data_IF_379920116663
#
_entry.id   IF_379920116663
#
_cell.length_a   1.000
_cell.length_b   1.000
_cell.length_c   1.000
_cell.angle_alpha   90.00
_cell.angle_beta   90.00
_cell.angle_gamma   90.00
#
_symmetry.space_group_name_H-M   'P 1'
#
loop_
_entity.id
_entity.type
_entity.pdbx_description
1 polymer ?
#
# COMPACT_ATOMS: atom_id res chain seq x y z
N UNK A 1 -3.26 -7.86 -7.74
CA UNK A 1 -1.84 -8.91 -8.40
C UNK A 1 -1.66 -9.78 -7.91
N UNK A 2 -0.97 -10.12 -8.42
CA UNK A 2 0.06 -11.14 -7.94
C UNK A 2 1.26 -10.42 -7.22
N UNK A 3 1.72 -10.57 -5.77
CA UNK A 3 3.12 -9.31 -5.39
C UNK A 3 4.13 -9.09 -6.03
N UNK A 4 4.75 -11.24 -6.25
CA UNK A 4 5.76 -11.19 -6.64
C UNK A 4 5.69 -11.48 -8.27
N UNK A 5 4.91 -11.07 -9.67
CA UNK A 5 4.61 -10.86 -11.03
C UNK A 5 4.82 -9.41 -10.50
N UNK A 6 3.85 -8.37 -9.94
CA UNK A 6 4.15 -7.14 -9.92
C UNK A 6 5.83 -6.51 -9.75
N UNK A 7 6.38 -6.75 -8.56
CA UNK A 7 7.68 -6.99 -8.28
C UNK A 7 8.56 -7.31 -9.74
N UNK A 8 8.10 -8.52 -10.05
CA UNK A 8 9.48 -8.72 -11.22
C UNK A 8 8.99 -7.72 -12.46
N UNK A 9 8.15 -7.22 -12.92
CA UNK A 9 7.80 -6.65 -13.87
C UNK A 9 8.61 -5.48 -13.39
N UNK A 10 8.34 -5.13 -12.59
CA UNK A 10 9.05 -3.57 -12.08
C UNK A 10 10.37 -3.66 -11.83
N UNK A 11 11.11 -4.59 -11.87
CA UNK A 11 11.99 -4.54 -11.78
C UNK A 11 13.20 -5.48 -13.30
N UNK A 12 12.11 -5.98 -14.04
CA UNK A 12 12.70 -5.80 -15.47
C UNK A 12 12.81 -4.70 -15.90
N UNK A 13 11.99 -3.77 -15.47
CA UNK A 13 11.72 -2.13 -15.81
C UNK A 13 12.98 -1.31 -15.66
N UNK A 14 13.43 -1.74 -14.38
CA UNK A 14 14.43 -1.45 -13.82
C UNK A 14 15.95 -1.83 -14.36
N UNK A 15 16.10 -3.31 -14.79
CA UNK A 15 17.07 -3.74 -15.57
C UNK A 15 17.12 -3.13 -16.94
N UNK A 16 16.39 -2.99 -17.61
CA UNK A 16 16.23 -1.90 -19.38
C UNK A 16 16.43 -0.70 -18.76
N UNK A 17 16.25 0.01 -17.96
CA UNK A 17 16.79 1.33 -17.56
C UNK A 17 18.67 1.15 -17.59
N UNK A 18 18.71 0.48 -16.33
CA UNK A 18 20.00 -0.14 -16.02
C UNK A 18 20.96 -0.28 -17.41
N UNK A 19 20.93 -0.87 -18.29
CA UNK A 19 21.09 -1.90 -19.57
C UNK A 19 21.25 -0.51 -20.67
N UNK A 20 19.73 0.28 -20.62
CA UNK A 20 19.87 0.83 -22.00
C UNK A 20 20.03 2.56 -21.77
N UNK A 21 19.77 3.23 -20.84
CA UNK A 21 19.90 4.51 -20.38
C UNK A 21 21.85 4.90 -20.53
N UNK A 22 22.03 6.18 -20.86
CA UNK A 22 23.20 6.81 -20.38
C UNK A 22 23.92 7.67 -19.41
N UNK A 23 24.51 7.02 -18.95
CA UNK A 23 24.50 7.02 -17.19
C UNK A 23 26.18 7.44 -16.67
N UNK A 24 26.89 7.95 -16.51
CA UNK A 24 28.39 7.94 -16.12
C UNK A 24 28.80 8.01 -14.52
N UNK A 25 27.62 8.76 -13.88
CA UNK A 25 27.40 8.91 -12.25
C UNK A 25 26.47 7.85 -11.53
N UNK A 26 27.09 7.35 -10.39
CA UNK A 26 26.10 6.74 -9.59
C UNK A 26 25.02 7.39 -8.87
N UNK A 27 25.33 9.06 -9.19
CA UNK A 27 24.25 9.84 -8.70
C UNK A 27 23.15 10.11 -9.56
N UNK A 28 23.33 9.92 -11.40
CA UNK A 28 22.54 10.25 -12.07
C UNK A 28 21.89 8.67 -12.13
N UNK A 29 21.94 7.83 -12.14
CA UNK A 29 21.29 6.35 -11.80
C UNK A 29 20.29 6.49 -10.85
N UNK A 30 21.12 6.72 -9.54
CA UNK A 30 19.97 6.87 -8.25
C UNK A 30 18.96 7.48 -8.42
N UNK A 31 19.05 8.91 -9.40
CA UNK A 31 18.12 9.85 -9.64
C UNK A 31 16.92 10.01 -10.43
N UNK A 32 17.59 8.34 -11.77
CA UNK A 32 16.47 7.76 -12.81
C UNK A 32 15.96 7.00 -12.10
N UNK A 33 16.03 6.15 -11.39
CA UNK A 33 15.45 5.03 -10.95
C UNK A 33 14.37 5.86 -9.61
N UNK A 34 15.07 7.16 -8.84
CA UNK A 34 13.88 7.84 -8.27
C UNK A 34 13.10 8.48 -8.68
N UNK A 35 13.18 8.96 -9.85
CA UNK A 35 12.28 9.13 -10.76
C UNK A 35 10.90 8.58 -11.28
N UNK A 36 11.22 6.90 -11.49
CA UNK A 36 10.52 6.37 -11.77
C UNK A 36 10.05 5.43 -10.49
N UNK A 37 10.23 5.72 -9.16
CA UNK A 37 9.65 5.13 -8.24
C UNK A 37 9.28 5.91 -7.69
N UNK A 38 8.98 7.32 -8.20
CA UNK A 38 8.05 8.91 -7.32
C UNK A 38 6.45 8.40 -7.16
N UNK A 39 6.12 7.83 -7.90
CA UNK A 39 4.43 7.96 -8.56
C UNK A 39 3.86 6.38 -8.05
N UNK A 40 4.59 5.17 -7.22
CA UNK A 40 4.15 4.55 -6.74
C UNK A 40 3.61 4.30 -5.44
N UNK A 41 2.97 3.57 -5.24
CA UNK A 41 2.02 3.74 -4.09
C UNK A 41 3.19 2.90 -2.36
N UNK A 42 3.32 3.69 -1.77
CA UNK A 42 4.81 3.51 -0.67
C UNK A 42 4.59 2.19 -0.42
N UNK A 43 3.56 1.63 0.00
CA UNK A 43 3.46 -0.14 0.38
C UNK A 43 3.55 -1.07 -0.70
N UNK A 44 3.32 -0.84 -1.80
CA UNK A 44 3.24 -1.46 -2.90
C UNK A 44 4.78 -2.00 -3.36
N UNK A 45 4.49 -3.36 -3.40
CA UNK A 45 6.08 -4.56 -3.53
C UNK A 45 6.75 -4.02 -4.83
N UNK A 46 6.12 -3.05 -6.11
CA UNK A 46 6.69 -2.17 -6.69
C UNK A 46 7.80 -1.47 -6.51
N UNK A 47 7.83 -0.59 -4.84
CA UNK A 47 8.13 0.80 -4.68
C UNK A 47 8.78 -0.41 -3.54
N UNK A 48 8.64 -1.79 -2.87
CA UNK A 48 9.80 -2.55 -2.29
C UNK A 48 11.10 -2.74 -3.27
N UNK A 49 10.81 -3.05 -4.39
CA UNK A 49 11.59 -3.27 -5.41
C UNK A 49 12.65 -1.98 -6.00
N UNK A 50 12.04 -0.86 -5.72
CA UNK A 50 12.46 0.12 -5.87
C UNK A 50 13.82 0.71 -5.45
N UNK A 51 13.03 0.60 -3.85
CA UNK A 51 13.95 1.01 -2.96
C UNK A 51 15.35 -0.32 -2.61
N UNK A 52 14.97 -1.57 -2.97
CA UNK A 52 16.27 -2.75 -2.37
C UNK A 52 17.26 -1.93 -3.73
N UNK A 53 16.56 -1.53 -5.11
CA UNK A 53 17.26 -1.50 -6.17
C UNK A 53 18.39 -0.36 -5.91
N UNK A 54 17.56 0.62 -5.34
CA UNK A 54 18.56 2.15 -5.22
C UNK A 54 19.63 1.53 -3.85
N UNK A 55 19.10 0.76 -3.19
CA UNK A 55 20.63 -0.02 -2.57
C UNK A 55 21.36 -0.94 -3.18
N UNK A 56 21.38 -1.19 -3.92
CA UNK A 56 22.36 -2.12 -4.33
C UNK A 56 22.89 -1.40 -5.17
N UNK A 57 22.27 -0.32 -6.07
CA UNK A 57 23.22 0.91 -6.78
C UNK A 57 24.49 1.20 -5.51
N UNK A 58 24.04 1.86 -4.21
CA UNK A 58 25.14 2.14 -3.44
C UNK A 58 25.69 1.29 -2.34
N UNK A 59 25.29 0.29 -2.60
CA UNK A 59 26.54 -0.75 -1.81
C UNK A 59 27.05 -1.24 -2.83
N UNK A 60 27.07 -1.40 -4.28
CA UNK A 60 28.37 -2.12 -5.29
C UNK A 60 28.89 -0.73 -5.55
N UNK A 61 28.30 0.70 -5.41
CA UNK A 61 29.22 1.40 -5.45
C UNK A 61 30.41 1.99 -4.32
N UNK A 62 29.74 1.86 -2.99
CA UNK A 62 30.59 1.55 -1.98
C UNK A 62 31.61 0.85 -1.96
N UNK A 63 31.61 -0.45 -2.12
CA UNK A 63 32.45 -1.77 -1.86
C UNK A 63 33.09 -1.43 -3.47
N UNK A 64 33.07 -1.22 -4.74
CA UNK A 64 33.71 -0.65 -5.46
C UNK A 64 34.80 0.68 -5.54
N UNK A 65 34.40 1.62 -4.70
CA UNK A 65 35.20 2.49 -3.99
C UNK A 65 36.30 2.48 -2.85
N UNK A 66 35.27 1.70 -1.86
CA UNK A 66 36.34 1.71 -0.83
C UNK A 66 36.64 0.23 -0.37
N UNK A 67 36.82 -0.52 -1.62
CA UNK A 67 37.37 -2.09 -2.14
C UNK A 67 36.18 -3.08 -0.86
N UNK A 68 36.53 -4.33 -0.81
CA UNK A 68 36.17 -5.18 0.02
C UNK A 68 36.41 -5.83 1.47
N UNK A 69 35.78 -4.32 2.00
CA UNK A 69 35.97 -4.37 3.62
C UNK A 69 35.29 -3.44 4.37
N UNK A 70 33.80 -3.71 3.95
CA UNK A 70 32.64 -3.51 4.72
C UNK A 70 33.09 -4.16 5.96
N UNK A 71 33.62 -4.32 6.73
CA UNK A 71 32.98 -5.48 7.80
C UNK A 71 32.16 -5.57 8.48
N UNK A 72 30.76 -6.34 8.95
CA UNK A 72 29.52 -6.33 8.80
C UNK A 72 29.16 -5.89 10.58
N UNK A 73 29.73 -5.76 11.37
CA UNK A 73 29.87 -6.04 12.60
C UNK A 73 30.75 -4.63 13.79
N UNK A 74 30.93 -3.86 13.05
CA UNK A 74 30.90 -2.32 13.94
C UNK A 74 29.56 -1.15 13.70
N UNK A 75 29.08 -1.29 15.25
CA UNK A 75 28.49 -0.44 15.72
C UNK A 75 27.77 0.62 14.87
N UNK A 76 26.72 0.98 14.34
CA UNK A 76 26.04 2.07 13.85
C UNK A 76 26.33 3.34 14.53
N UNK A 77 26.23 3.47 15.60
CA UNK A 77 26.36 4.91 16.66
C UNK A 77 27.87 4.57 16.28
N UNK A 78 29.10 3.98 16.59
CA UNK A 78 30.57 3.89 16.36
C UNK A 78 30.59 4.61 14.74
N UNK A 79 30.47 4.05 14.28
CA UNK A 79 30.66 4.22 12.37
C UNK A 79 30.02 6.08 12.60
N UNK A 80 28.59 6.53 13.10
CA UNK A 80 28.42 7.98 12.96
C UNK A 80 29.21 8.97 13.58
N UNK A 81 29.73 8.60 14.79
CA UNK A 81 30.65 9.41 15.56
C UNK A 81 31.93 9.43 15.16
N UNK A 82 32.25 8.32 14.75
CA UNK A 82 33.61 8.50 14.25
C UNK A 82 33.96 8.92 12.66
N UNK A 83 32.80 9.18 11.79
CA UNK A 83 32.63 9.68 10.94
C UNK A 83 32.81 11.04 10.85
N UNK A 84 34.05 11.43 11.03
CA UNK A 84 34.81 12.93 10.73
C UNK A 84 35.53 12.50 8.93
N UNK A 85 34.82 13.16 8.04
CA UNK A 85 35.29 13.28 6.70
C UNK A 85 35.37 12.20 5.90
N UNK A 86 35.07 10.73 5.86
CA UNK A 86 35.02 9.71 4.83
C UNK A 86 33.75 9.72 4.42
N UNK A 87 34.77 9.51 2.91
CA UNK A 87 33.72 10.08 1.52
C UNK A 87 33.22 9.07 1.01
N UNK A 88 32.10 8.70 1.65
CA UNK A 88 30.84 7.36 1.04
C UNK A 88 29.36 7.84 0.33
N UNK A 89 29.46 9.27 0.67
CA UNK A 89 27.98 9.84 -0.71
C UNK A 89 28.36 10.14 -1.41
N UNK A 90 29.82 10.60 -1.93
CA UNK A 90 29.89 11.58 -2.97
C UNK A 90 29.62 10.63 -4.00
N UNK A 91 28.56 10.21 -4.38
CA UNK A 91 28.34 9.70 -5.71
C UNK A 91 28.29 9.91 -7.21
N UNK A 92 29.50 11.17 -7.15
CA UNK A 92 29.44 11.84 -8.68
C UNK A 92 30.56 11.36 -9.20
N UNK A 93 31.73 10.52 -8.33
CA UNK A 93 32.63 9.94 -9.14
C UNK A 93 32.81 8.55 -9.88
N UNK A 94 32.84 8.79 -11.73
CA UNK A 94 32.41 7.74 -12.17
C UNK A 94 33.43 6.56 -11.98
N UNK A 95 32.52 5.72 -11.97
CA UNK A 95 33.50 3.84 -12.07
C UNK A 95 33.18 3.16 -13.17
N UNK A 96 34.35 2.95 -14.28
CA UNK A 96 33.76 2.03 -15.38
C UNK A 96 34.10 0.75 -14.66
N UNK A 97 33.01 -0.36 -14.67
CA UNK A 97 32.34 -1.19 -14.47
C UNK A 97 31.28 -1.56 -13.84
N UNK A 98 30.51 -0.66 -13.07
CA UNK A 98 29.70 -0.48 -12.06
C UNK A 98 28.24 -0.92 -12.76
N UNK A 99 28.25 -0.80 -14.18
CA UNK A 99 27.16 -1.30 -14.88
C UNK A 99 27.32 -2.59 -14.91
N UNK A 100 28.40 -3.65 -14.84
CA UNK A 100 28.46 -4.97 -14.74
C UNK A 100 28.12 -5.64 -14.28
N UNK A 101 28.34 -4.92 -12.65
CA UNK A 101 28.56 -5.44 -11.23
C UNK A 101 27.15 -5.64 -10.81
N UNK A 102 26.51 -4.21 -10.96
CA UNK A 102 25.16 -4.14 -11.17
C UNK A 102 23.96 -4.55 -11.83
N UNK A 103 24.46 -5.39 -13.06
CA UNK A 103 23.24 -6.34 -13.84
C UNK A 103 23.65 -7.86 -12.93
N UNK A 104 24.86 -7.99 -12.80
CA UNK A 104 24.94 -9.42 -12.12
C UNK A 104 24.47 -9.85 -11.08
N UNK A 105 24.16 -8.26 -9.80
CA UNK A 105 23.29 -7.91 -8.80
C UNK A 105 21.65 -8.13 -8.84
N UNK A 106 21.43 -7.59 -10.28
CA UNK A 106 19.92 -7.38 -10.69
C UNK A 106 19.40 -8.94 -11.36
N UNK A 107 19.89 -9.40 -11.65
CA UNK A 107 19.75 -10.90 -12.15
C UNK A 107 19.66 -11.84 -10.44
N UNK A 108 20.59 -11.46 -9.99
CA UNK A 108 20.38 -12.41 -8.85
C UNK A 108 19.37 -11.92 -7.77
N UNK A 109 18.93 -10.49 -7.74
CA UNK A 109 17.41 -10.22 -6.94
C UNK A 109 16.36 -10.37 -7.89
N UNK A 110 16.49 -11.09 -9.11
CA UNK A 110 15.21 -11.05 -9.71
C UNK A 110 15.12 -13.17 -9.95
N UNK A 111 16.78 -14.11 -9.70
CA UNK A 111 16.09 -15.11 -8.88
C UNK A 111 15.86 -15.39 -7.58
N UNK A 112 15.80 -14.40 -6.50
CA UNK A 112 15.21 -14.29 -5.33
C UNK A 112 13.99 -14.44 -5.25
N UNK A 113 13.31 -13.03 -6.36
CA UNK A 113 12.22 -12.81 -6.35
C UNK A 113 11.35 -14.00 -6.89
N UNK A 114 11.96 -14.41 -7.97
CA UNK A 114 11.23 -15.23 -8.46
C UNK A 114 11.02 -17.01 -7.51
N UNK A 115 12.05 -17.41 -6.86
CA UNK A 115 11.66 -18.75 -5.92
C UNK A 115 11.05 -18.24 -4.13
N UNK A 116 11.30 -16.78 -4.30
CA UNK A 116 10.50 -16.31 -3.00
C UNK A 116 9.41 -17.12 -2.35
N UNK A 117 8.33 -16.91 -2.85
CA UNK A 117 6.89 -17.66 -2.69
C UNK A 117 7.01 -19.29 -2.71
N UNK A 118 7.69 -19.58 -3.13
CA UNK A 118 8.56 -21.09 -3.70
C UNK A 118 9.31 -22.04 -1.86
N UNK A 119 10.18 -21.07 -2.02
CA UNK A 119 10.75 -20.75 -0.69
C UNK A 119 10.03 -21.15 0.68
N UNK A 120 9.06 -19.89 0.56
CA UNK A 120 8.41 -20.11 2.06
C UNK A 120 7.15 -21.34 1.58
N UNK A 121 6.59 -21.85 0.83
CA UNK A 121 5.91 -22.52 0.31
C UNK A 121 6.26 -24.11 0.63
N UNK A 122 7.58 -24.50 0.35
CA UNK A 122 8.81 -25.43 0.83
C UNK A 122 8.30 -25.67 2.33
N UNK A 123 8.02 -24.71 3.46
CA UNK A 123 8.18 -25.10 4.55
C UNK A 123 6.75 -25.00 5.30
N UNK A 124 5.72 -25.45 4.56
CA UNK A 124 4.16 -25.83 4.96
C UNK A 124 4.67 -27.47 5.32
N UNK A 125 5.13 -28.16 5.27
CA UNK A 125 5.06 -29.44 5.64
C UNK A 125 5.94 -29.27 7.09
N UNK A 126 6.63 -28.65 7.47
CA UNK A 126 7.39 -28.02 9.33
C UNK A 126 6.45 -27.27 10.30
N UNK A 127 4.91 -26.69 9.18
CA UNK A 127 4.49 -25.83 10.40
C UNK A 127 2.95 -26.65 10.24
N UNK A 128 2.48 -27.57 9.02
CA UNK A 128 0.93 -28.21 9.18
C UNK A 128 1.74 -29.78 9.50
N UNK A 129 0.43 -29.90 10.65
CA UNK A 129 0.75 -31.72 11.25
C UNK A 129 -0.83 -31.87 10.76
N UNK A 130 -0.66 -33.40 10.66
CA UNK A 130 -2.23 -34.30 10.53
C UNK A 130 -3.06 -34.40 11.49
N UNK A 131 -4.41 -34.25 11.52
CA UNK A 131 -4.83 -33.83 12.30
C UNK A 131 -5.55 -31.69 12.52
N UNK A 132 -4.57 -31.48 11.86
CA UNK A 132 -4.61 -29.91 11.91
C UNK A 132 -6.11 -29.15 11.52
N UNK A 133 -7.02 -28.57 12.24
CA UNK A 133 -7.99 -27.60 11.55
C UNK A 133 -7.60 -25.97 11.67
N UNK A 134 -7.16 -25.98 9.97
CA UNK A 134 -6.28 -24.40 9.57
C UNK A 134 -7.52 -23.44 9.58
N UNK A 135 -7.29 -22.58 9.77
CA UNK A 135 -8.19 -21.20 9.16
C UNK A 135 -7.29 -20.27 8.41
N UNK A 136 -7.76 -19.82 7.24
CA UNK A 136 -7.67 -18.58 6.36
C UNK A 136 -8.93 -17.81 5.89
N UNK A 137 -8.29 -16.72 5.52
CA UNK A 137 -9.20 -15.50 4.81
C UNK A 137 -8.32 -15.14 3.73
N UNK A 138 -9.95 -15.09 2.62
CA UNK A 138 -9.44 -14.17 1.52
C UNK A 138 -8.30 -15.51 0.81
N UNK A 139 -7.58 -14.77 -0.08
CA UNK A 139 -7.05 -15.28 -1.36
C UNK A 139 -5.38 -14.57 -1.46
N UNK A 140 -4.44 -15.76 -1.09
CA UNK A 140 -3.33 -15.37 -1.11
C UNK A 140 -2.87 -16.48 -2.20
N UNK A 141 -2.10 -16.60 -2.87
CA UNK A 141 -1.02 -17.81 -3.71
C UNK A 141 -0.03 -17.97 -3.14
N UNK A 142 0.99 -17.38 -1.86
CA UNK A 142 1.96 -17.62 -1.59
C UNK A 142 1.14 -18.98 -0.67
N UNK A 143 0.29 -18.91 0.66
CA UNK A 143 -0.95 -19.26 1.10
C UNK A 143 -1.29 -20.81 0.60
N UNK A 144 -1.60 -20.52 -0.55
CA UNK A 144 -2.28 -21.76 -1.58
C UNK A 144 -1.44 -22.52 -1.86
N UNK A 145 -0.24 -22.03 -2.09
CA UNK A 145 1.21 -22.85 -2.46
C UNK A 145 1.53 -23.59 -1.51
N UNK A 146 1.71 -23.18 0.01
CA UNK A 146 1.86 -23.09 1.36
C UNK A 146 1.08 -24.49 1.93
N UNK A 147 -0.18 -24.47 1.61
CA UNK A 147 -1.39 -25.17 1.73
C UNK A 147 -0.88 -26.81 1.39
N UNK A 148 -0.88 -26.60 -0.19
CA UNK A 148 -0.55 -27.59 -1.14
C UNK A 148 0.47 -28.40 -1.03
N UNK A 149 1.72 -27.53 -0.88
CA UNK A 149 2.66 -28.29 -0.15
C UNK A 149 2.97 -29.64 0.95
N UNK A 150 2.51 -29.04 2.20
CA UNK A 150 1.89 -29.45 2.91
C UNK A 150 0.99 -30.98 2.82
N UNK A 151 -0.02 -30.61 1.61
CA UNK A 151 -0.72 -32.01 1.04
C UNK A 151 0.07 -32.94 0.42
N UNK A 152 1.15 -32.57 -0.12
CA UNK A 152 2.12 -33.30 -1.09
C UNK A 152 2.50 -34.60 0.02
N UNK A 153 3.17 -34.46 0.96
CA UNK A 153 3.64 -35.24 2.01
C UNK A 153 2.54 -35.97 2.71
N UNK A 154 1.49 -36.44 2.25
CA UNK A 154 0.53 -37.23 2.53
C UNK A 154 -0.39 -36.84 3.95
N UNK A 155 -0.09 -35.28 4.51
CA UNK A 155 -0.70 -35.39 5.67
C UNK A 155 -2.47 -34.95 5.36
N UNK A 156 -3.24 -35.89 6.18
CA UNK A 156 -4.98 -35.15 6.40
C UNK A 156 -4.71 -34.11 7.23
N UNK A 157 -5.10 -32.94 7.04
CA UNK A 157 -5.59 -32.07 7.39
C UNK A 157 -6.99 -31.50 7.15
N UNK A 158 -7.68 -30.49 7.77
CA UNK A 158 -8.94 -30.25 7.27
C UNK A 158 -8.23 -27.99 6.91
N UNK A 159 -9.03 -27.36 6.60
CA UNK A 159 -8.77 -26.37 6.34
C UNK A 159 -10.33 -25.21 6.48
N UNK A 160 -10.52 -24.52 7.08
CA UNK A 160 -11.34 -23.57 7.16
C UNK A 160 -11.11 -22.10 5.98
N UNK A 161 -11.66 -22.31 5.36
CA UNK A 161 -11.35 -20.67 4.35
C UNK A 161 -12.90 -19.47 4.92
N UNK A 162 -12.58 -18.87 5.76
CA UNK A 162 -12.85 -17.46 5.48
C UNK A 162 -12.59 -16.61 4.47
N UNK A 163 -14.27 -16.13 3.70
CA UNK A 163 -14.55 -15.43 2.37
C UNK A 163 -13.82 -14.24 2.31
N UNK A 164 -13.48 -13.53 2.91
CA UNK A 164 -13.35 -12.19 2.59
C UNK A 164 -14.34 -11.12 1.99
N UNK A 165 -14.92 -10.85 2.30
CA UNK A 165 -15.93 -10.08 1.96
C UNK A 165 -15.36 -8.44 2.06
N UNK A 166 -15.76 -7.42 0.95
CA UNK A 166 -16.71 -8.12 -0.10
C UNK A 166 -15.92 -8.57 -1.40
N UNK A 167 -15.05 -8.70 -1.55
CA UNK A 167 -14.77 -9.67 -2.79
C UNK A 167 -15.05 -11.06 -2.82
N UNK A 168 -14.98 -11.80 -1.71
CA UNK A 168 -14.90 -13.09 -1.70
C UNK A 168 -14.14 -14.15 -2.68
N UNK A 169 -12.89 -13.55 -2.50
CA UNK A 169 -12.15 -14.03 -2.99
C UNK A 169 -11.56 -15.58 -2.76
N UNK A 170 -11.92 -15.70 -1.04
CA UNK A 170 -11.52 -16.94 -0.63
C UNK A 170 -12.55 -17.80 -1.48
N UNK A 171 -13.72 -17.87 -2.02
CA UNK A 171 -14.24 -19.48 -2.80
C UNK A 171 -13.35 -19.46 -3.61
N UNK A 172 -12.56 -19.07 -4.21
CA UNK A 172 -11.34 -19.28 -5.31
C UNK A 172 -10.45 -19.93 -5.11
N UNK A 173 -9.70 -19.64 -3.35
CA UNK A 173 -8.96 -20.76 -3.00
C UNK A 173 -9.61 -21.84 -2.32
N UNK A 174 -10.82 -21.61 -1.58
CA UNK A 174 -11.57 -23.06 -1.26
C UNK A 174 -11.87 -24.20 -2.17
N UNK A 175 -11.95 -23.63 -3.33
CA UNK A 175 -12.06 -24.84 -4.47
C UNK A 175 -10.85 -25.19 -5.37
N UNK A 176 -9.67 -24.97 -5.16
CA UNK A 176 -7.99 -24.80 -5.48
C UNK A 176 -7.61 -25.37 -4.63
N UNK A 177 -7.96 -25.46 -3.22
CA UNK A 177 -7.46 -26.43 -2.77
C UNK A 177 -8.41 -27.88 -2.35
N UNK A 178 -9.84 -27.54 -2.59
CA UNK A 178 -10.61 -28.80 -2.56
C UNK A 178 -10.37 -29.82 -4.23
N UNK A 179 -9.48 -29.06 -5.52
CA UNK A 179 -9.43 -29.85 -6.26
C UNK A 179 -7.98 -30.48 -6.10
N UNK A 180 -7.14 -30.12 -4.86
CA UNK A 180 -6.34 -31.07 -4.64
C UNK A 180 -6.64 -31.97 -3.67
N UNK A 181 -7.46 -32.38 -3.19
CA UNK A 181 -8.29 -33.29 -2.32
C UNK A 181 -7.88 -32.90 -1.06
N UNK A 182 -7.86 -31.63 -0.46
CA UNK A 182 -7.54 -31.10 0.80
C UNK A 182 -9.26 -31.13 1.26
N UNK A 183 -9.34 -31.24 2.39
CA UNK A 183 -11.07 -31.29 3.14
C UNK A 183 -11.05 -29.90 3.66
N UNK A 184 -11.62 -28.94 2.67
CA UNK A 184 -12.20 -27.61 2.73
C UNK A 184 -13.37 -27.38 2.91
N UNK A 185 -13.70 -26.31 3.46
CA UNK A 185 -15.08 -25.67 4.06
C UNK A 185 -14.84 -24.35 4.30
N UNK A 186 -15.76 -23.30 2.88
CA UNK A 186 -15.90 -22.06 3.16
C UNK A 186 -16.95 -21.40 4.12
N UNK A 187 -16.27 -20.17 4.70
CA UNK A 187 -16.97 -20.12 6.24
C UNK A 187 -17.23 -18.47 6.05
N UNK A 188 -18.32 -18.12 6.56
CA UNK A 188 -18.41 -16.57 6.28
C UNK A 188 -17.54 -15.96 8.03
N UNK A 189 -17.54 -14.59 7.07
CA UNK A 189 -15.93 -13.92 8.01
C UNK A 189 -16.92 -13.48 9.06
N UNK A 190 -18.18 -13.43 9.15
CA UNK A 190 -18.89 -13.61 11.04
C UNK A 190 -18.98 -14.33 11.51
N UNK A 191 -18.43 -15.55 11.25
CA UNK A 191 -18.45 -16.84 11.88
C UNK A 191 -16.79 -17.21 12.40
N UNK A 192 -16.12 -16.84 11.82
CA UNK A 192 -14.15 -16.42 12.12
C UNK A 192 -14.27 -16.53 13.84
N UNK A 193 -15.18 -15.80 14.80
CA UNK A 193 -14.96 -15.65 16.22
C UNK A 193 -15.46 -17.50 16.88
N UNK A 194 -16.99 -17.82 15.77
CA UNK A 194 -17.51 -19.14 16.64
C UNK A 194 -16.88 -19.75 16.49
N UNK A 195 -15.74 -20.34 15.08
CA UNK A 195 -15.39 -21.36 14.89
C UNK A 195 -13.52 -21.66 15.38
N UNK A 196 -13.60 -20.12 15.86
CA UNK A 196 -11.82 -20.24 16.32
C UNK A 196 -11.42 -21.19 17.73
N UNK A 197 -11.93 -21.30 18.35
CA UNK A 197 -12.13 -22.58 19.96
C UNK A 197 -11.73 -23.69 19.09
N UNK A 198 -12.10 -23.98 17.12
CA UNK A 198 -11.79 -25.20 17.31
C UNK A 198 -10.23 -25.49 16.09
N UNK A 199 -9.84 -24.07 16.27
CA UNK A 199 -8.79 -24.12 15.05
C UNK A 199 -7.57 -24.58 15.91
N UNK A 200 -6.82 -24.85 14.91
CA UNK A 200 -5.72 -25.72 15.76
C UNK A 200 -4.54 -24.30 15.38
N UNK A 201 -4.45 -23.50 14.19
CA UNK A 201 -3.58 -22.86 13.92
C UNK A 201 -4.00 -21.85 12.54
N UNK A 202 -3.93 -20.55 12.73
CA UNK A 202 -4.23 -19.47 11.78
C UNK A 202 -3.15 -19.41 9.96
N UNK A 203 -3.62 -19.59 9.53
CA UNK A 203 -2.06 -18.91 8.54
C UNK A 203 -2.98 -17.63 7.46
N UNK A 204 -2.00 -16.41 7.63
CA UNK A 204 -2.11 -15.44 6.57
C UNK A 204 -1.39 -15.08 5.50
N UNK A 205 -2.16 -14.86 4.31
CA UNK A 205 -1.28 -14.01 3.29
C UNK A 205 -1.45 -12.26 3.95
N UNK A 206 -0.26 -11.61 3.47
CA UNK A 206 -0.04 -10.63 3.58
C UNK A 206 0.65 -9.67 2.51
N UNK A 207 0.23 -8.80 2.27
CA UNK A 207 0.48 -7.54 0.74
C UNK A 207 1.62 -6.91 1.38
N UNK A 208 2.22 -6.36 2.28
CA UNK A 208 2.89 -5.74 2.95
C UNK A 208 3.18 -5.70 4.45
N UNK A 209 4.65 -6.26 4.63
CA UNK A 209 5.28 -6.23 6.03
C UNK A 209 5.60 -5.06 6.50
N UNK A 210 5.51 -4.02 7.75
CA UNK A 210 6.38 -2.95 7.98
C UNK A 210 7.31 -3.15 8.60
N UNK A 211 8.64 -2.30 8.96
CA UNK A 211 9.47 -2.28 9.65
C UNK A 211 9.69 -2.44 10.96
N UNK A 212 8.27 -2.34 11.71
CA UNK A 212 8.28 -2.40 12.93
C UNK A 212 7.56 -3.57 13.04
N UNK A 213 7.34 -4.47 12.17
CA UNK A 213 6.45 -6.18 11.90
C UNK A 213 5.19 -6.09 12.07
N UNK A 214 4.53 -5.37 12.20
CA UNK A 214 3.28 -4.97 11.58
C UNK A 214 2.84 -5.18 10.37
N UNK A 215 1.54 -5.40 9.64
CA UNK A 215 1.26 -5.98 8.44
C UNK A 215 0.20 -4.90 7.84
N UNK A 216 0.18 -4.69 6.55
CA UNK A 216 -0.50 -4.69 5.99
C UNK A 216 -1.46 -5.86 4.73
N UNK A 217 -2.35 -6.16 4.89
CA UNK A 217 -3.36 -7.03 4.57
C UNK A 217 -4.67 -6.76 4.08
N UNK A 218 -5.53 -7.77 3.41
CA UNK A 218 -6.95 -7.55 3.02
C UNK A 218 -8.03 -7.29 4.23
N UNK A 219 -8.66 -6.76 3.91
CA UNK A 219 -9.88 -6.31 5.09
C UNK A 219 -10.56 -7.55 6.02
N UNK A 220 -10.31 -7.28 6.90
CA UNK A 220 -10.63 -7.55 8.17
C UNK A 220 -10.03 -9.30 8.70
N UNK A 221 -8.79 -9.01 8.32
CA UNK A 221 -7.27 -9.40 8.81
C UNK A 221 -7.00 -9.19 10.32
N UNK A 222 -7.51 -8.24 10.97
CA UNK A 222 -7.12 -7.57 11.63
C UNK A 222 -8.07 -8.15 13.32
N UNK A 223 -9.24 -8.31 12.48
CA UNK A 223 -10.32 -8.55 13.30
C UNK A 223 -10.02 -10.24 13.27
N UNK A 224 -9.63 -11.23 12.45
CA UNK A 224 -9.45 -12.37 12.54
C UNK A 224 -8.08 -12.74 13.82
N UNK A 225 -7.22 -11.41 13.67
CA UNK A 225 -5.91 -11.59 14.66
C UNK A 225 -6.05 -11.17 15.64
N UNK A 226 -7.25 -10.79 16.29
CA UNK A 226 -7.49 -10.15 17.48
C UNK A 226 -8.20 -11.58 18.21
N UNK A 227 -9.44 -12.34 17.18
CA UNK A 227 -9.80 -13.23 17.16
C UNK A 227 -8.93 -14.65 17.46
N UNK A 228 -7.92 -14.92 17.11
CA UNK A 228 -6.70 -15.96 17.64
C UNK A 228 -5.92 -15.32 18.46
N UNK A 229 -5.95 -14.36 18.97
CA UNK A 229 -4.99 -14.16 20.19
C UNK A 229 -6.27 -13.59 21.09
N UNK A 230 -7.46 -13.71 20.95
CA UNK A 230 -8.30 -13.97 22.39
C UNK A 230 -8.80 -15.24 22.61
N UNK A 231 -8.53 -17.10 21.40
CA UNK A 231 -8.63 -17.80 21.63
C UNK A 231 -7.44 -18.54 21.58
N UNK A 232 -6.40 -17.68 21.91
CA UNK A 232 -4.59 -18.27 22.48
C UNK A 232 -4.36 -19.43 20.74
N UNK A 233 -4.83 -19.06 19.65
CA UNK A 233 -4.78 -19.89 18.36
C UNK A 233 -3.40 -19.26 17.81
N UNK A 234 -2.57 -20.05 17.37
CA UNK A 234 -0.91 -19.37 16.61
C UNK A 234 -1.34 -19.02 15.39
N UNK A 235 -1.04 -17.55 15.20
CA UNK A 235 -1.06 -17.37 14.06
C UNK A 235 0.26 -17.10 13.17
N UNK A 236 0.51 -17.72 11.95
CA UNK A 236 1.55 -18.10 10.99
C UNK A 236 0.64 -16.43 9.70
N UNK A 237 2.47 -15.93 9.41
CA UNK A 237 2.01 -15.16 8.40
C UNK A 237 2.94 -15.28 6.96
N UNK A 238 2.47 -15.55 6.10
CA UNK A 238 3.57 -16.32 4.75
C UNK A 238 3.98 -14.90 4.21
N UNK A 239 5.12 -14.67 3.89
CA UNK A 239 5.21 -13.10 3.63
C UNK A 239 6.93 -13.03 2.84
N UNK A 240 6.41 -13.33 1.71
CA UNK A 240 7.05 -13.71 0.55
C UNK A 240 8.46 -12.03 0.31
N UNK A 241 9.44 -12.08 -0.15
CA UNK A 241 10.60 -11.04 -0.32
C UNK A 241 10.17 -10.13 -0.50
N UNK A 242 9.28 -9.90 -1.55
CA UNK A 242 8.71 -8.62 -2.43
C UNK A 242 7.87 -8.05 -1.52
N UNK A 243 6.87 -8.68 -0.39
CA UNK A 243 5.83 -7.57 0.32
C UNK A 243 7.33 -7.05 2.16
N UNK A 244 8.19 -7.45 1.62
CA UNK A 244 9.06 -6.89 2.76
C UNK A 244 9.21 -5.22 2.92
N UNK A 245 8.44 -4.60 3.74
CA UNK A 245 9.27 -2.83 3.48
C UNK A 245 9.94 -2.08 4.84
N UNK A 246 10.99 -1.58 4.56
CA UNK A 246 11.68 -0.69 5.05
C UNK A 246 10.26 0.52 6.34
N UNK A 247 9.27 0.57 5.79
CA UNK A 247 8.62 1.93 6.30
C UNK A 247 7.82 1.25 7.22
N UNK A 248 8.17 2.43 7.95
CA UNK A 248 7.05 2.64 9.73
C UNK A 248 5.86 3.10 9.61
N UNK A 249 4.61 2.80 10.01
CA UNK A 249 3.52 3.31 10.40
C UNK A 249 3.65 4.42 10.99
N UNK A 250 2.96 5.57 10.53
CA UNK A 250 3.46 6.96 11.60
C UNK A 250 1.62 6.97 12.51
N UNK A 251 1.12 6.31 12.02
CA UNK A 251 0.04 6.44 12.81
C UNK A 251 -0.74 4.80 12.08
N UNK A 252 -2.15 4.30 13.04
CA UNK A 252 -2.52 3.22 13.29
C UNK A 252 -3.40 2.73 11.59
N UNK A 253 -3.61 3.91 11.54
CA UNK A 253 -4.50 4.27 9.83
C UNK A 253 -3.66 4.78 8.77
N UNK A 254 -2.41 4.98 9.07
CA UNK A 254 -1.58 5.49 8.13
C UNK A 254 -1.25 5.06 6.79
N UNK A 255 -1.19 4.20 6.06
CA UNK A 255 -1.72 3.06 5.19
C UNK A 255 -2.90 2.55 4.88
N UNK A 256 -3.84 2.54 5.37
CA UNK A 256 -5.28 1.61 5.17
C UNK A 256 -5.57 2.08 4.23
N UNK A 257 -5.92 1.32 3.11
CA UNK A 257 -6.82 2.01 1.69
C UNK A 257 -8.36 1.77 1.87
N UNK A 258 -8.42 2.72 1.16
CA UNK A 258 -9.65 2.97 0.37
C UNK A 258 -10.05 2.23 -0.91
N UNK A 259 -10.96 0.93 -1.45
CA UNK A 259 -11.76 0.64 -2.56
C UNK A 259 -12.51 1.34 -2.91
N UNK A 260 -13.25 1.37 -4.26
CA UNK A 260 -14.29 1.34 -4.64
C UNK A 260 -15.48 0.89 -3.82
N UNK A 261 -16.64 1.62 -3.91
CA UNK A 261 -17.48 1.10 -3.14
C UNK A 261 -18.52 0.09 -3.94
N UNK A 262 -18.08 -0.16 -5.18
CA UNK A 262 -19.00 -1.06 -5.97
C UNK A 262 -19.18 -2.27 -5.25
N UNK A 263 -18.46 -3.11 -4.92
CA UNK A 263 -18.60 -4.63 -4.40
C UNK A 263 -19.60 -4.73 -2.96
N UNK A 264 -19.70 -3.55 -2.71
CA UNK A 264 -20.30 -3.60 -1.58
C UNK A 264 -22.00 -3.43 -1.86
N UNK A 265 -22.23 -3.75 -3.44
CA UNK A 265 -23.53 -2.89 -4.08
C UNK A 265 -24.17 -1.61 -4.09
N UNK A 266 -25.30 -1.56 -4.66
CA UNK A 266 -25.60 -0.21 -4.99
C UNK A 266 -26.07 0.56 -4.12
N UNK A 267 -25.52 2.00 -4.20
CA UNK A 267 -25.55 2.83 -3.29
C UNK A 267 -27.10 3.14 -2.26
N UNK A 268 -27.17 3.07 -1.07
CA UNK A 268 -27.89 3.59 -0.14
C UNK A 268 -28.91 4.79 -0.39
N UNK A 269 -30.25 5.15 -0.98
CA UNK A 269 -31.07 5.92 -1.42
C UNK A 269 -31.11 7.22 -0.42
N UNK A 270 -30.93 7.11 1.02
CA UNK A 270 -30.68 7.24 2.24
C UNK A 270 -30.12 8.60 2.26
N UNK A 271 -28.70 8.51 1.35
CA UNK A 271 -27.99 9.89 1.53
C UNK A 271 -26.80 8.99 2.12
N UNK A 272 -26.64 7.93 2.88
CA UNK A 272 -25.73 6.95 3.76
C UNK A 272 -24.39 6.78 2.91
N UNK A 273 -23.07 7.54 3.63
CA UNK A 273 -22.10 6.99 2.70
C UNK A 273 -21.48 5.51 2.69
N UNK A 274 -21.01 5.30 1.89
CA UNK A 274 -20.64 3.72 1.63
C UNK A 274 -19.11 3.82 1.28
N UNK A 275 -18.86 3.20 2.38
CA UNK A 275 -17.22 3.05 2.49
C UNK A 275 -16.69 2.01 2.47
N UNK A 276 -15.52 1.34 1.86
CA UNK A 276 -14.92 0.14 1.61
C UNK A 276 -13.63 0.16 1.96
N UNK A 277 -12.78 -0.43 3.12
CA UNK A 277 -11.94 -0.59 3.33
C UNK A 277 -11.14 -1.95 2.56
N UNK A 278 -10.12 -1.43 1.58
CA UNK A 278 -9.71 -2.32 0.50
C UNK A 278 -8.74 -3.21 1.39
N UNK A 279 -7.83 -2.19 2.56
CA UNK A 279 -6.68 -3.22 3.22
C UNK A 279 -7.10 -2.74 4.42
N UNK A 280 -6.37 -3.45 6.21
CA UNK A 280 -6.77 -3.73 7.44
C UNK A 280 -4.70 -3.21 7.63
N UNK A 281 -4.83 -2.91 8.90
CA UNK A 281 -3.48 -2.78 9.27
C UNK A 281 -3.12 -3.93 11.27
N UNK A 282 -2.39 -4.62 10.72
CA UNK A 282 -2.44 -5.42 11.84
C UNK A 282 -1.32 -4.87 12.95
N UNK A 283 -1.11 -4.63 13.89
CA UNK A 283 -0.05 -4.17 14.36
C UNK A 283 0.94 -5.55 15.26
N UNK A 284 2.12 -5.35 15.66
CA UNK A 284 2.85 -6.59 15.46
C UNK A 284 3.00 -7.65 16.66
N UNK A 285 2.08 -6.75 17.65
CA UNK A 285 1.54 -7.28 18.81
C UNK A 285 0.77 -8.84 18.35
N UNK A 286 0.09 -8.45 17.42
CA UNK A 286 -0.97 -9.69 16.73
C UNK A 286 0.30 -10.77 16.06
N UNK A 287 1.11 -10.61 15.36
CA UNK A 287 1.59 -11.96 14.49
C UNK A 287 3.11 -12.63 14.99
N UNK A 288 3.16 -13.49 16.13
CA UNK A 288 4.38 -14.49 16.49
C UNK A 288 4.91 -14.69 15.57
N UNK A 289 4.41 -15.17 14.13
CA UNK A 289 5.37 -15.81 13.40
C UNK A 289 4.99 -15.55 12.05
N UNK A 290 6.19 -15.11 11.29
CA UNK A 290 6.51 -14.49 10.29
C UNK A 290 7.30 -15.97 9.37
N UNK A 291 6.63 -16.16 8.25
CA UNK A 291 7.42 -17.33 7.48
C UNK A 291 7.99 -16.88 6.32
N UNK A 292 9.34 -16.60 6.39
CA UNK A 292 10.12 -16.19 4.91
C UNK A 292 10.60 -16.76 3.67
N UNK A 293 11.24 -16.37 2.86
CA UNK A 293 11.94 -17.50 2.14
C UNK A 293 13.12 -17.54 2.77
N UNK A 294 13.52 -16.95 3.78
CA UNK A 294 14.74 -17.07 4.93
C UNK A 294 14.53 -18.32 5.74
N UNK A 295 13.29 -18.18 6.06
CA UNK A 295 12.79 -19.14 7.63
C UNK A 295 12.09 -18.56 8.08
N UNK A 296 11.11 -18.88 9.23
CA UNK A 296 10.90 -18.15 10.39
C UNK A 296 11.14 -17.78 11.31
N UNK A 297 10.49 -15.83 11.38
CA UNK A 297 11.25 -15.54 12.28
C UNK A 297 9.84 -14.77 13.43
N UNK A 298 10.15 -14.54 14.50
CA UNK A 298 9.71 -12.92 15.28
C UNK A 298 9.30 -12.08 14.75
N UNK A 299 8.02 -11.40 15.03
CA UNK A 299 7.74 -9.76 14.17
C UNK A 299 8.55 -8.83 14.69
N UNK A 300 10.19 -9.10 15.06
CA UNK A 300 11.15 -7.92 15.62
C UNK A 300 11.21 -7.25 14.42
N UNK A 301 11.25 -6.00 14.63
CA UNK A 301 11.76 -4.37 13.59
C UNK A 301 13.30 -4.44 13.25
N UNK A 302 13.83 -5.55 14.19
CA UNK A 302 15.06 -5.90 13.99
C UNK A 302 15.07 -7.13 12.94
N UNK A 303 14.53 -8.18 12.65
CA UNK A 303 14.51 -8.73 11.29
C UNK A 303 13.69 -8.58 10.52
N UNK A 304 12.77 -7.60 10.49
CA UNK A 304 12.35 -7.26 9.47
C UNK A 304 13.64 -5.99 8.55
N UNK A 305 14.04 -5.59 9.06
CA UNK A 305 15.17 -4.63 8.58
C UNK A 305 16.08 -5.55 8.43
N UNK A 306 16.26 -6.74 8.73
CA UNK A 306 17.58 -7.22 8.54
C UNK A 306 17.00 -8.31 6.55
N UNK A 307 15.73 -8.24 6.90
CA UNK A 307 15.28 -9.60 5.96
C UNK A 307 14.90 -8.43 4.58
N UNK A 308 14.14 -7.23 5.00
CA UNK A 308 13.88 -6.16 3.66
C UNK A 308 15.38 -6.22 3.19
N UNK A 309 15.93 -6.19 3.56
CA UNK A 309 17.15 -5.47 3.25
C UNK A 309 17.85 -4.11 2.55
N UNK A 310 17.24 -3.37 3.54
CA UNK A 310 16.93 -1.68 3.48
C UNK A 310 17.38 -1.13 4.91
N UNK A 311 18.42 -0.87 4.73
CA UNK A 311 19.30 -0.42 5.68
C UNK A 311 19.93 0.98 5.56
N UNK A 312 19.33 1.66 4.02
CA UNK A 312 19.57 3.28 3.80
C UNK A 312 18.39 4.68 4.64
N UNK A 313 18.66 4.99 5.43
CA UNK A 313 18.04 5.96 5.89
C UNK A 313 17.86 7.04 4.95
N UNK A 314 18.54 7.07 4.24
CA UNK A 314 18.00 8.55 3.35
C UNK A 314 17.27 8.16 1.91
N UNK A 315 16.52 6.95 2.07
CA UNK A 315 15.94 6.76 0.78
C UNK A 315 14.61 6.73 1.48
N UNK A 316 13.87 7.17 3.10
CA UNK A 316 12.99 7.03 3.85
C UNK A 316 12.60 9.10 3.81
N UNK A 317 13.19 9.67 3.06
CA UNK A 317 13.56 11.20 2.60
C UNK A 317 12.64 11.32 1.45
N UNK A 318 12.19 10.11 0.68
CA UNK A 318 11.54 10.13 -0.68
C UNK A 318 10.46 9.91 -0.08
N UNK A 319 9.63 9.68 1.21
CA UNK A 319 8.47 9.23 1.71
C UNK A 319 8.89 10.88 2.62
N UNK A 320 9.37 11.51 2.67
CA UNK A 320 9.94 12.61 3.71
C UNK A 320 8.67 14.13 2.77
N UNK A 321 8.94 13.97 1.43
CA UNK A 321 8.35 14.86 0.96
C UNK A 321 6.81 14.53 1.10
N UNK A 322 6.15 13.00 1.13
CA UNK A 322 4.93 13.07 1.22
C UNK A 322 4.71 13.05 2.97
N UNK A 323 5.27 12.70 3.49
CA UNK A 323 4.95 13.59 5.08
C UNK A 323 4.80 14.83 5.03
N UNK A 324 5.69 16.14 4.40
CA UNK A 324 5.46 17.12 4.67
C UNK A 324 3.68 17.23 3.57
N UNK A 325 3.47 16.95 2.77
CA UNK A 325 2.41 17.20 1.88
C UNK A 325 1.14 16.38 2.81
N UNK A 326 1.21 15.72 3.42
CA UNK A 326 0.38 14.73 4.37
C UNK A 326 0.45 15.66 5.73
N UNK A 327 1.30 16.62 5.76
CA UNK A 327 1.12 17.17 7.48
C UNK A 327 0.57 18.73 7.05
N UNK A 328 0.23 19.11 6.13
CA UNK A 328 -0.45 20.32 5.57
C UNK A 328 -2.20 20.01 5.57
N UNK A 329 -2.37 18.35 5.58
CA UNK A 329 -3.88 17.76 5.71
C UNK A 329 -4.04 17.07 6.80
N UNK A 330 -4.10 17.68 8.27
CA UNK A 330 -4.14 17.11 9.53
C UNK A 330 -5.70 16.54 9.58
N UNK A 331 -6.10 15.55 10.12
CA UNK A 331 -6.74 14.41 10.00
C UNK A 331 -8.27 15.14 10.21
N UNK A 332 -8.81 15.82 9.37
CA UNK A 332 -10.06 16.31 9.96
C UNK A 332 -11.36 16.35 8.50
N UNK A 333 -11.73 14.68 8.65
CA UNK A 333 -13.60 14.69 7.71
C UNK A 333 -14.20 15.39 8.98
N UNK A 334 -15.27 16.40 8.16
CA UNK A 334 -16.28 16.52 8.39
C UNK A 334 -16.77 17.06 6.41
N UNK A 335 -17.50 17.37 6.06
CA UNK A 335 -18.46 16.92 4.52
C UNK A 335 -18.51 17.69 3.67
N UNK A 336 -19.40 17.05 2.59
CA UNK A 336 -19.57 18.11 1.42
C UNK A 336 -18.99 18.89 0.67
N UNK A 337 -18.97 17.94 -0.55
CA UNK A 337 -18.63 18.80 -2.08
C UNK A 337 -19.26 17.84 -2.87
N UNK A 338 -20.51 18.38 -3.37
CA UNK A 338 -20.98 17.70 -4.30
C UNK A 338 -20.00 17.59 -5.63
N UNK A 339 -20.19 16.05 -6.33
CA UNK A 339 -20.00 15.91 -7.25
C UNK A 339 -20.10 16.76 -8.95
N UNK A 340 -19.54 17.55 -9.45
CA UNK A 340 -19.59 17.88 -10.95
C UNK A 340 -18.10 17.88 -11.51
N UNK A 341 -18.44 17.11 -13.22
CA UNK A 341 -17.43 17.82 -13.43
C UNK A 341 -15.70 16.62 -13.15
N UNK A 342 -16.12 15.13 -13.17
CA UNK A 342 -15.38 13.67 -13.81
C UNK A 342 -15.65 13.07 -14.92
N UNK A 343 -14.70 13.43 -16.06
CA UNK A 343 -14.64 12.79 -17.05
C UNK A 343 -13.94 11.90 -17.03
N UNK A 344 -13.82 10.68 -17.94
CA UNK A 344 -13.02 9.63 -18.43
C UNK A 344 -11.58 9.28 -17.36
N UNK A 345 -11.13 8.62 -16.97
CA UNK A 345 -9.99 7.62 -16.82
C UNK A 345 -9.57 6.90 -16.85
N UNK A 346 -10.44 5.47 -17.28
CA UNK A 346 -10.63 3.90 -16.91
C UNK A 346 -9.74 3.20 -18.01
N UNK A 347 -9.02 2.28 -17.45
CA UNK A 347 -8.29 1.33 -18.13
C UNK A 347 -7.76 1.23 -19.68
N UNK A 348 -6.59 1.47 -20.07
CA UNK A 348 -6.14 0.78 -20.58
C UNK A 348 -4.57 1.27 -20.83
N UNK A 349 -3.69 0.16 -21.51
CA UNK A 349 -2.02 0.25 -21.56
C UNK A 349 -2.04 0.56 -23.79
N UNK A 350 -0.85 0.96 -24.21
CA UNK A 350 -0.51 1.17 -25.54
C UNK A 350 -2.10 2.26 -26.34
N UNK A 351 -1.02 3.33 -26.48
CA UNK A 351 -1.39 4.05 -28.02
C UNK A 351 -0.07 5.21 -28.26
N UNK A 352 0.36 5.60 -29.75
CA UNK A 352 1.30 6.42 -29.73
C UNK A 352 0.85 7.40 -30.39
N UNK A 353 1.68 8.45 -29.98
CA UNK A 353 1.05 9.82 -30.20
C UNK A 353 0.30 10.48 -31.29
N UNK A 354 -0.43 10.86 -31.30
CA UNK A 354 -0.33 12.64 -32.02
C UNK A 354 -2.03 13.24 -31.73
N UNK A 355 -1.85 14.52 -32.32
CA UNK A 355 -2.64 15.68 -33.03
C UNK A 355 -3.51 16.14 -31.29
N UNK A 356 -4.32 17.39 -30.72
CA UNK A 356 -4.18 18.25 -31.71
C UNK A 356 -5.37 18.97 -31.56
N UNK A 357 -6.32 20.17 -31.05
CA UNK A 357 -7.24 21.28 -30.91
C UNK A 357 -8.46 20.77 -30.89
N UNK A 358 -8.86 21.31 -30.22
CA UNK A 358 -10.62 22.10 -30.23
C UNK A 358 -11.34 20.99 -30.71
N UNK A 359 -12.43 20.46 -30.30
CA UNK A 359 -13.82 21.12 -29.66
C UNK A 359 -14.96 20.74 -28.33
N UNK A 360 -15.79 21.45 -28.11
CA UNK A 360 -16.72 21.06 -27.80
C UNK A 360 -17.28 22.48 -26.26
N UNK A 361 -18.49 23.17 -26.70
CA UNK A 361 -18.79 24.42 -25.75
C UNK A 361 -20.41 24.15 -26.47
N UNK A 362 -20.97 23.28 -25.27
CA UNK A 362 -22.37 23.21 -25.08
C UNK A 362 -23.01 22.96 -23.97
N UNK A 363 -24.54 23.37 -23.69
CA UNK A 363 -25.11 22.63 -22.78
C UNK A 363 -25.62 22.89 -21.25
N UNK A 364 -25.46 24.04 -20.77
CA UNK A 364 -25.86 24.98 -19.54
C UNK A 364 -26.98 25.58 -19.88
N UNK A 365 -27.84 25.29 -20.02
CA UNK A 365 -29.17 26.62 -20.57
C UNK A 365 -30.26 26.36 -19.59
N UNK A 366 -31.00 26.83 -18.60
CA UNK A 366 -31.79 27.00 -18.31
C UNK A 366 -32.36 25.44 -16.98
N UNK A 367 -33.11 26.19 -16.14
CA UNK A 367 -34.51 27.16 -15.65
C UNK A 367 -34.90 27.25 -14.06
N UNK A 368 -35.05 28.04 -13.25
CA UNK A 368 -35.69 27.33 -12.58
C UNK A 368 -37.22 27.94 -11.93
N UNK A 369 -37.77 27.67 -10.86
CA UNK A 369 -38.32 28.12 -10.34
C UNK A 369 -39.59 27.21 -9.40
N UNK A 370 -40.05 28.34 -8.41
CA UNK A 370 -41.36 27.74 -7.66
C UNK A 370 -41.05 26.31 -6.15
N UNK A 371 -41.94 26.75 -5.19
CA UNK A 371 -42.84 27.83 -4.57
C UNK A 371 -42.74 27.88 -3.23
N UNK A 372 -43.77 28.29 -2.51
CA UNK A 372 -43.75 28.18 -0.64
C UNK A 372 -45.06 28.30 0.32
N UNK A 373 -45.00 28.23 1.35
CA UNK A 373 -46.17 28.21 2.16
C UNK A 373 -47.08 27.24 2.67
N UNK A 374 -47.16 26.72 3.93
CA UNK A 374 -47.54 27.39 5.20
C UNK A 374 -48.16 26.39 5.83
N UNK A 375 -48.53 26.14 7.18
CA UNK A 375 -48.67 27.22 8.18
C UNK A 375 -48.68 26.44 9.58
N UNK A 376 -48.80 27.09 10.76
CA UNK A 376 -48.84 27.09 12.33
C UNK A 376 -49.72 25.56 13.06
N UNK A 377 -48.95 25.64 14.69
CA UNK A 377 -49.64 26.14 15.50
C UNK A 377 -48.77 25.73 16.99
N UNK A 378 -48.84 26.36 18.22
CA UNK A 378 -48.21 26.32 19.41
C UNK A 378 -48.97 25.61 20.22
N UNK A 379 -48.14 25.37 21.58
CA UNK A 379 -46.75 26.02 22.71
C UNK A 379 -46.58 24.80 23.17
N UNK A 380 -45.31 24.33 24.11
CA UNK A 380 -44.86 25.63 25.51
C UNK A 380 -43.67 24.96 25.62
N UNK A 381 -42.67 26.03 26.52
CA UNK A 381 -41.27 26.16 27.58
C UNK A 381 -41.15 24.52 27.91
N UNK A 382 -39.57 24.79 28.09
CA UNK A 382 -38.06 25.70 27.74
C UNK A 382 -36.96 25.23 28.37
N UNK A 383 -35.81 25.87 27.32
CA UNK A 383 -34.76 26.13 27.17
C UNK A 383 -33.66 25.23 27.54
N UNK A 384 -32.64 24.78 26.96
CA UNK A 384 -31.14 25.58 27.18
C UNK A 384 -30.54 25.77 25.93
N UNK A 385 -30.41 26.98 25.64
CA UNK A 385 -29.78 27.25 24.13
C UNK A 385 -28.61 27.91 23.92
N UNK A 386 -27.89 26.56 23.43
CA UNK A 386 -26.82 27.26 22.83
C UNK A 386 -26.65 27.86 21.28
N UNK A 387 -26.20 29.14 21.89
CA UNK A 387 -26.09 29.96 20.63
C UNK A 387 -25.26 30.51 19.67
N UNK A 388 -25.61 29.40 18.22
CA UNK A 388 -24.86 29.04 17.20
C UNK A 388 -24.74 30.55 16.66
N UNK A 389 -23.83 30.94 16.15
CA UNK A 389 -23.13 31.78 15.48
C UNK A 389 -22.99 32.00 14.07
N UNK A 390 -23.87 32.44 13.50
CA UNK A 390 -23.86 32.59 11.94
C UNK A 390 -22.48 33.50 11.41
N UNK A 391 -21.70 32.89 10.97
CA UNK A 391 -20.07 33.70 10.15
C UNK A 391 -21.49 34.22 8.79
N UNK A 392 -20.21 35.09 8.38
CA UNK A 392 -20.51 35.70 6.75
C UNK A 392 -19.82 35.31 5.60
N UNK A 393 -20.09 35.16 4.80
CA UNK A 393 -19.23 34.75 3.67
C UNK A 393 -18.51 35.02 3.34
N UNK A 394 -17.84 36.08 3.81
CA UNK A 394 -16.55 36.63 3.47
C UNK A 394 -15.61 36.16 4.94
N UNK A 395 -15.97 35.83 5.09
CA UNK A 395 -15.51 35.26 6.63
C UNK A 395 -15.04 33.78 6.26
N UNK A 396 -16.04 32.90 6.23
CA UNK A 396 -15.22 31.55 5.27
C UNK A 396 -14.57 32.16 3.88
N UNK A 397 -14.86 32.83 3.35
CA UNK A 397 -14.11 33.10 2.13
C UNK A 397 -12.47 33.53 2.43
N UNK A 398 -12.32 33.96 3.71
CA UNK A 398 -11.18 33.99 4.13
C UNK A 398 -10.11 32.72 5.03
N UNK A 399 -11.16 31.88 5.20
CA UNK A 399 -10.64 30.55 5.72
C UNK A 399 -9.77 29.74 4.72
N UNK A 400 -10.60 29.53 3.32
CA UNK A 400 -10.19 28.57 2.27
C UNK A 400 -9.08 29.38 1.36
N UNK A 401 -8.16 30.30 2.24
CA UNK A 401 -7.03 30.53 1.37
C UNK A 401 -6.76 30.95 -0.07
N UNK A 402 -7.72 31.57 -1.02
CA UNK A 402 -8.41 31.97 -2.14
C UNK A 402 -7.71 33.18 -2.56
N UNK A 403 -6.32 33.44 -2.43
CA UNK A 403 -5.55 34.32 -2.69
C UNK A 403 -6.44 34.78 -4.86
N UNK A 404 -6.42 36.10 -4.32
CA UNK A 404 -7.06 37.25 -5.38
C UNK A 404 -6.10 37.78 -6.13
N UNK A 405 -5.41 36.50 -7.23
CA UNK A 405 -5.15 37.50 -8.75
C UNK A 405 -6.57 36.49 -9.74
N UNK A 406 -7.32 37.50 -10.36
CA UNK A 406 -6.99 38.86 -10.71
C UNK A 406 -8.08 40.13 -10.18
N UNK A 407 -7.59 41.14 -10.38
CA UNK A 407 -7.85 42.43 -10.20
C UNK A 407 -7.24 43.43 -11.00
N UNK A 408 -7.98 43.77 -12.51
CA UNK A 408 -7.77 44.71 -13.22
C UNK A 408 -8.69 44.96 -14.34
N UNK A 409 -9.46 45.86 -14.12
CA UNK A 409 -9.86 47.15 -14.54
C UNK A 409 -11.26 47.01 -15.73
N UNK A 410 -12.09 46.85 -15.36
CA UNK A 410 -13.72 47.25 -15.79
C UNK A 410 -14.61 48.31 -15.29
N UNK A 411 -13.38 49.38 -14.65
CA UNK A 411 -14.04 51.07 -15.01
C UNK A 411 -14.28 50.89 -16.14
N UNK A 412 -15.70 51.47 -16.74
CA UNK A 412 -15.98 52.03 -18.19
C UNK A 412 -17.46 51.17 -18.90
N UNK A 413 -18.18 51.52 -17.84
CA UNK A 413 -19.97 51.81 -18.37
C UNK A 413 -20.13 52.92 -19.29
N UNK A 414 -19.38 53.11 -20.64
CA UNK A 414 -19.97 54.26 -21.51
C UNK A 414 -21.38 54.26 -22.21
N UNK A 415 -22.05 54.82 -21.80
CA UNK A 415 -23.41 55.15 -22.16
C UNK A 415 -23.23 55.66 -23.84
N UNK A 416 -22.80 54.87 -24.82
CA UNK A 416 -23.16 55.66 -26.53
C UNK A 416 -24.15 54.85 -27.16
N UNK A 417 -25.33 55.45 -27.40
CA UNK A 417 -26.43 54.63 -28.86
C UNK A 417 -25.39 55.00 -29.86
N UNK A 418 -25.70 53.74 -30.97
CA UNK A 418 -25.55 53.93 -32.78
C UNK A 418 -26.77 52.22 -33.02
N UNK A 419 -27.78 53.00 -34.00
CA UNK A 419 -27.78 52.74 -34.94
C UNK A 419 -27.64 51.64 -35.68
N UNK A 420 -28.60 50.79 -36.11
CA UNK A 420 -29.89 50.77 -36.24
C UNK A 420 -30.86 49.80 -36.78
#
# INVERSE_FOLDING_TARGET
>A
MDAEAEARLTLTGLVRLVREEQWQQAQELLDLVRARGKNLAPLSPSANVVRRVLRLIRDEYASAVLGRQVEADRDSLQKLLLARDDSVSDYTRPFPGLREQLLDSLDELERELRHSAENVAAQGPEHIQSGDLLLTQGRSRTVEAFLKRAAQNQRTFQVLVAEGGPRCEGVQLAESLARVGIATTLVPDSAILALMPRVSKVILGTDCVLADGGLQAPCGSHALALAARHCAVPLLVCAPGATLSPLLPWSESAYQQLGSPEPLGPEPRSGALLLNPASDCVPPDLVPLLVTSAGGHAPSAANVRSLSCARSCDDERIDDAFRELSSLFPAAVPPEVSADNFVEADCNVQAVASLADEDIVAAVAGTQDAQADSSSDEEDRPDEAVATRAYSAAEVAAAFGLSRRCRGDMEGTGLSHLES
#
